data_IF_594698030202
#
_entry.id   IF_594698030202
#
_cell.length_a   1.000
_cell.length_b   1.000
_cell.length_c   1.000
_cell.angle_alpha   90.00
_cell.angle_beta   90.00
_cell.angle_gamma   90.00
#
_symmetry.space_group_name_H-M   'P 1'
#
loop_
_entity.id
_entity.type
_entity.pdbx_description
1 polymer ?
#
# COMPACT_ATOMS: atom_id res chain seq x y z
N UNK A 1 -35.25 -41.32 -17.67
CA UNK A 1 -34.31 -42.53 -17.20
C UNK A 1 -32.99 -41.95 -18.15
N UNK A 2 -32.12 -41.27 -17.58
CA UNK A 2 -30.57 -41.30 -18.02
C UNK A 2 -29.99 -42.64 -18.39
N UNK A 3 -29.76 -43.19 -19.97
CA UNK A 3 -29.21 -44.29 -20.30
C UNK A 3 -27.66 -43.82 -19.81
N UNK A 4 -27.15 -44.91 -19.64
CA UNK A 4 -25.44 -44.90 -19.76
C UNK A 4 -24.68 -44.48 -20.56
N UNK A 5 -25.03 -45.21 -21.83
CA UNK A 5 -24.57 -43.90 -23.24
C UNK A 5 -24.87 -42.68 -23.26
N UNK A 6 -25.78 -42.02 -23.08
CA UNK A 6 -26.40 -40.68 -23.13
C UNK A 6 -25.40 -39.96 -21.84
N UNK A 7 -25.11 -40.53 -21.00
CA UNK A 7 -24.25 -40.21 -19.80
C UNK A 7 -22.84 -39.68 -20.10
N UNK A 8 -22.53 -40.75 -20.83
CA UNK A 8 -20.94 -41.04 -21.16
C UNK A 8 -20.60 -40.09 -22.24
N UNK A 9 -21.60 -39.65 -23.29
CA UNK A 9 -21.67 -38.82 -24.34
C UNK A 9 -21.59 -37.42 -23.98
N UNK A 10 -22.60 -37.08 -22.46
CA UNK A 10 -22.70 -35.83 -22.13
C UNK A 10 -21.56 -35.54 -21.58
N UNK A 11 -20.95 -36.48 -21.08
CA UNK A 11 -19.48 -36.49 -19.81
C UNK A 11 -18.06 -35.97 -20.84
N UNK A 12 -18.30 -36.65 -21.34
CA UNK A 12 -16.95 -36.45 -22.72
C UNK A 12 -17.09 -35.08 -23.50
N UNK A 13 -18.41 -34.72 -23.57
CA UNK A 13 -18.49 -33.71 -24.08
C UNK A 13 -18.38 -32.05 -23.46
N UNK A 14 -18.22 -32.11 -22.13
CA UNK A 14 -18.17 -31.53 -21.26
C UNK A 14 -16.59 -31.05 -20.87
N UNK A 15 -16.24 -32.21 -20.55
CA UNK A 15 -14.73 -32.45 -20.12
C UNK A 15 -14.12 -31.87 -21.82
N UNK A 16 -14.62 -32.04 -23.14
CA UNK A 16 -13.70 -31.71 -24.12
C UNK A 16 -13.73 -29.98 -24.28
N UNK A 17 -14.60 -29.53 -23.77
CA UNK A 17 -15.52 -28.06 -23.58
C UNK A 17 -14.58 -26.93 -22.68
N UNK A 18 -14.27 -27.96 -21.41
CA UNK A 18 -13.58 -27.91 -20.45
C UNK A 18 -12.02 -27.11 -20.95
N UNK A 19 -11.76 -28.37 -21.57
CA UNK A 19 -10.49 -28.34 -22.26
C UNK A 19 -9.61 -27.08 -23.14
N UNK A 20 -11.03 -26.94 -23.73
CA UNK A 20 -11.06 -25.83 -24.95
C UNK A 20 -11.36 -24.22 -24.23
N UNK A 21 -11.90 -24.14 -23.08
CA UNK A 21 -11.98 -23.34 -22.58
C UNK A 21 -11.56 -23.05 -20.56
N UNK A 22 -10.31 -23.34 -20.62
CA UNK A 22 -10.20 -24.06 -19.29
C UNK A 22 -10.21 -22.57 -18.48
N UNK A 23 -10.19 -21.31 -18.79
CA UNK A 23 -10.76 -20.14 -18.17
C UNK A 23 -12.49 -19.93 -17.15
N UNK A 24 -13.14 -21.26 -17.86
CA UNK A 24 -14.09 -21.22 -17.32
C UNK A 24 -13.99 -22.37 -16.10
N UNK A 25 -13.14 -23.15 -15.72
CA UNK A 25 -12.69 -24.09 -14.74
C UNK A 25 -12.18 -22.78 -13.37
N UNK A 26 -11.08 -21.59 -13.93
CA UNK A 26 -10.57 -21.04 -13.14
C UNK A 26 -11.41 -20.37 -12.63
N UNK A 27 -10.94 -20.00 -11.12
CA UNK A 27 -11.49 -19.28 -10.44
C UNK A 27 -11.33 -17.51 -10.62
N UNK A 28 -12.22 -16.99 -10.87
CA UNK A 28 -11.90 -15.74 -10.98
C UNK A 28 -10.79 -14.86 -10.91
N UNK A 29 -10.42 -13.75 -11.90
CA UNK A 29 -9.39 -13.32 -11.27
C UNK A 29 -9.73 -12.61 -10.29
N UNK A 30 -8.29 -12.57 -9.26
CA UNK A 30 -8.35 -11.64 -8.13
C UNK A 30 -8.67 -10.23 -8.18
N UNK A 31 -9.88 -9.88 -8.03
CA UNK A 31 -9.87 -8.26 -8.05
C UNK A 31 -9.06 -7.28 -7.54
N UNK A 32 -8.48 -7.44 -6.57
CA UNK A 32 -7.35 -7.15 -6.25
C UNK A 32 -5.65 -7.42 -6.48
N UNK A 33 -5.11 -6.19 -6.55
CA UNK A 33 -3.33 -5.95 -6.77
C UNK A 33 -2.96 -6.63 -5.11
N UNK A 34 -1.96 -7.55 -5.68
CA UNK A 34 -1.36 -8.19 -4.11
C UNK A 34 -0.21 -6.88 -4.05
N UNK A 35 -0.65 -6.34 -2.60
CA UNK A 35 0.25 -5.55 -1.92
C UNK A 35 1.34 -5.74 -1.38
N UNK A 36 2.56 -5.46 -0.62
CA UNK A 36 3.39 -5.80 0.23
C UNK A 36 3.93 -4.30 1.28
N UNK A 37 3.67 -4.60 2.94
CA UNK A 37 4.72 -3.47 3.24
C UNK A 37 5.53 -3.57 3.05
N UNK A 38 6.79 -2.52 2.70
CA UNK A 38 7.91 -2.51 2.88
C UNK A 38 8.46 -2.89 3.97
N UNK A 39 8.20 -2.53 5.47
CA UNK A 39 9.12 -2.63 6.42
C UNK A 39 9.14 -4.17 6.82
N UNK A 40 8.48 -5.37 6.02
CA UNK A 40 8.57 -6.35 5.61
C UNK A 40 9.69 -6.58 5.38
N UNK A 41 10.97 -6.12 4.13
CA UNK A 41 11.97 -6.11 4.16
C UNK A 41 12.87 -4.94 4.59
N UNK A 42 12.61 -4.88 5.66
CA UNK A 42 13.54 -3.51 6.34
C UNK A 42 15.07 -3.55 6.57
N UNK A 43 15.55 -5.17 6.23
CA UNK A 43 16.55 -5.47 6.67
C UNK A 43 17.43 -4.86 5.24
N UNK A 44 17.05 -5.41 4.32
CA UNK A 44 17.96 -5.28 3.09
C UNK A 44 17.66 -3.83 1.97
N UNK A 45 16.11 -3.04 2.29
CA UNK A 45 15.53 -2.01 1.45
C UNK A 45 16.50 -0.91 2.01
N UNK A 46 17.02 -0.44 3.01
CA UNK A 46 18.10 0.66 3.05
C UNK A 46 19.53 0.35 2.59
N UNK A 47 20.15 -0.75 1.89
CA UNK A 47 21.22 -0.96 1.43
C UNK A 47 21.32 -1.33 0.05
N UNK A 48 20.09 -1.59 -0.64
CA UNK A 48 20.07 -1.48 -1.87
C UNK A 48 18.04 -1.09 -2.74
N UNK A 49 17.90 -0.48 -2.30
CA UNK A 49 16.10 0.05 -2.57
C UNK A 49 15.77 -0.32 -4.03
N UNK A 50 16.80 -0.10 -5.11
CA UNK A 50 16.33 -0.24 -6.60
C UNK A 50 16.17 -2.10 -6.92
N UNK A 51 17.43 -2.72 -6.46
CA UNK A 51 17.34 -4.03 -6.70
C UNK A 51 16.30 -4.91 -5.69
N UNK A 52 16.30 -4.46 -4.33
CA UNK A 52 14.73 -5.19 -3.50
C UNK A 52 13.27 -4.53 -4.19
N UNK A 53 13.29 -3.80 -4.86
CA UNK A 53 12.49 -3.56 -5.63
C UNK A 53 11.94 -3.93 -6.88
N UNK A 54 12.83 -4.28 -7.67
CA UNK A 54 13.20 -5.50 -8.65
C UNK A 54 12.47 -7.07 -8.23
N UNK A 55 12.87 -6.92 -6.98
CA UNK A 55 13.12 -8.55 -6.89
C UNK A 55 11.32 -8.45 -5.98
N UNK A 56 10.77 -7.87 -5.59
CA UNK A 56 9.48 -7.55 -5.11
C UNK A 56 8.41 -7.75 -6.17
N UNK A 57 8.79 -7.15 -7.29
CA UNK A 57 8.35 -7.19 -8.79
C UNK A 57 8.29 -8.78 -9.38
N UNK A 58 9.49 -9.07 -9.19
CA UNK A 58 9.68 -10.73 -9.52
C UNK A 58 8.91 -11.66 -8.85
N UNK A 59 8.82 -11.18 -7.33
CA UNK A 59 8.10 -12.06 -6.47
C UNK A 59 6.39 -12.07 -6.89
N UNK A 60 5.86 -11.09 -7.68
CA UNK A 60 4.36 -11.24 -8.38
C UNK A 60 3.64 -10.07 -7.41
N UNK A 61 4.43 -9.36 -6.56
CA UNK A 61 3.63 -8.03 -5.92
C UNK A 61 3.78 -6.96 -6.95
N UNK A 62 2.75 -6.40 -6.91
CA UNK A 62 2.16 -5.33 -7.89
C UNK A 62 1.86 -3.74 -6.87
N UNK A 63 1.61 -4.41 -5.51
CA UNK A 63 1.50 -2.83 -5.21
C UNK A 63 2.37 -3.00 -3.70
N UNK A 64 3.38 -1.60 -3.24
CA UNK A 64 4.47 -1.49 -1.87
C UNK A 64 3.20 -0.49 -1.38
N UNK A 65 3.73 -0.82 0.29
CA UNK A 65 3.46 0.16 1.06
C UNK A 65 4.59 0.83 1.44
N UNK A 66 4.84 1.98 1.42
CA UNK A 66 6.24 2.59 1.91
C UNK A 66 6.46 2.95 3.62
N UNK A 67 7.72 2.58 4.01
CA UNK A 67 8.02 3.75 5.40
C UNK A 67 9.24 4.36 5.28
N UNK A 68 9.45 4.86 6.31
CA UNK A 68 10.71 5.49 6.64
C UNK A 68 11.17 6.66 6.00
N UNK A 69 10.17 7.55 5.41
CA UNK A 69 10.39 8.84 5.04
C UNK A 69 11.02 9.83 5.63
N UNK A 70 11.74 10.53 5.36
CA UNK A 70 12.79 11.61 5.96
C UNK A 70 13.06 12.26 5.03
N UNK A 71 13.13 13.94 5.67
CA UNK A 71 13.75 14.93 4.71
C UNK A 71 15.20 14.62 4.60
N UNK A 72 15.65 14.09 5.11
CA UNK A 72 17.19 13.73 5.06
C UNK A 72 17.51 12.75 4.11
N UNK A 73 16.65 11.19 4.47
CA UNK A 73 16.62 10.31 3.84
C UNK A 73 15.70 9.83 2.26
N UNK A 74 14.86 10.81 2.68
CA UNK A 74 13.85 10.62 1.30
C UNK A 74 13.13 9.66 1.53
N UNK A 75 13.08 8.27 0.37
CA UNK A 75 12.70 7.08 -0.12
C UNK A 75 14.19 5.90 -0.11
N UNK A 76 14.77 5.64 0.92
CA UNK A 76 15.65 5.31 1.08
C UNK A 76 17.14 5.81 0.09
N UNK A 77 17.38 7.27 -0.15
CA UNK A 77 18.08 7.78 -1.31
C UNK A 77 17.28 8.03 -2.23
N UNK A 78 15.84 7.52 -2.27
CA UNK A 78 15.77 7.96 -3.33
C UNK A 78 14.86 9.28 -3.49
N UNK A 79 14.65 10.17 -4.50
CA UNK A 79 13.48 11.62 -4.08
C UNK A 79 12.51 10.71 -4.65
N UNK A 80 11.09 11.52 -4.31
CA UNK A 80 10.02 11.11 -4.12
C UNK A 80 9.47 10.59 -5.62
N UNK A 81 10.17 11.62 -6.70
CA UNK A 81 9.87 11.61 -8.11
C UNK A 81 10.55 10.59 -8.45
N UNK A 82 12.01 9.92 -8.56
CA UNK A 82 12.72 9.13 -8.90
C UNK A 82 12.17 7.71 -8.09
N UNK A 83 12.22 7.63 -6.72
CA UNK A 83 10.58 6.12 -6.48
C UNK A 83 9.88 6.05 -7.53
N UNK A 84 9.55 7.15 -7.70
CA UNK A 84 8.49 6.55 -8.58
C UNK A 84 8.61 6.20 -9.83
N UNK A 85 9.19 6.84 -10.45
CA UNK A 85 9.88 6.25 -11.59
C UNK A 85 10.59 4.71 -11.47
N UNK A 86 11.57 4.62 -10.45
CA UNK A 86 11.61 3.07 -9.90
C UNK A 86 10.56 2.05 -10.11
N UNK A 87 9.21 2.19 -9.41
CA UNK A 87 8.03 1.82 -8.77
C UNK A 87 7.66 1.24 -10.99
N UNK A 88 7.54 2.41 -11.46
CA UNK A 88 7.06 2.20 -12.88
C UNK A 88 7.41 1.77 -13.68
N UNK A 89 8.99 1.75 -13.98
CA UNK A 89 9.89 0.86 -14.15
C UNK A 89 9.81 -0.93 -13.78
N UNK A 90 9.44 -1.17 -13.07
CA UNK A 90 9.17 -2.23 -11.91
C UNK A 90 8.05 -2.85 -12.39
N UNK A 91 6.59 -2.31 -13.40
CA UNK A 91 5.34 -2.12 -12.75
C UNK A 91 4.71 -2.03 -11.27
N UNK A 92 5.37 -1.86 -10.77
CA UNK A 92 4.84 -1.66 -9.36
C UNK A 92 4.24 -0.25 -8.94
N UNK A 93 3.12 -0.17 -8.43
CA UNK A 93 2.55 1.11 -7.82
C UNK A 93 2.72 1.14 -5.70
N UNK A 94 2.42 2.33 -5.37
CA UNK A 94 2.63 2.65 -4.30
C UNK A 94 1.42 3.44 -3.65
N UNK A 95 -0.02 2.60 -3.39
CA UNK A 95 -1.14 3.00 -2.98
C UNK A 95 -1.00 4.18 -1.78
N UNK A 96 -0.52 3.56 -1.02
CA UNK A 96 -0.37 3.87 0.65
C UNK A 96 1.52 4.04 1.09
N UNK A 97 1.20 4.53 2.48
CA UNK A 97 3.30 5.00 2.62
C UNK A 97 2.72 4.95 4.56
N UNK A 98 3.64 4.59 5.73
CA UNK A 98 3.54 4.39 6.56
C UNK A 98 4.42 5.82 6.96
N UNK A 99 4.09 7.01 7.70
CA UNK A 99 5.04 8.24 7.80
C UNK A 99 4.86 8.29 9.81
N UNK A 100 5.99 8.64 10.10
CA UNK A 100 6.13 9.32 11.35
C UNK A 100 5.82 10.45 11.20
N UNK A 101 4.73 10.91 11.65
CA UNK A 101 4.18 11.93 12.19
C UNK A 101 4.16 12.78 13.90
N UNK A 102 5.08 11.74 14.47
CA UNK A 102 5.55 12.24 16.29
C UNK A 102 5.05 13.70 16.39
N UNK A 103 6.40 14.41 16.11
CA UNK A 103 6.81 15.94 15.97
C UNK A 103 4.91 16.75 15.84
N UNK A 104 4.49 16.17 14.52
CA UNK A 104 3.09 17.02 14.64
C UNK A 104 1.73 16.65 15.48
N UNK A 105 1.89 14.97 15.83
CA UNK A 105 1.11 14.65 16.86
C UNK A 105 0.98 15.56 18.11
N UNK A 106 2.45 15.78 18.96
CA UNK A 106 3.26 16.45 20.01
C UNK A 106 3.00 18.04 19.94
N UNK A 107 3.82 18.57 19.29
CA UNK A 107 4.11 19.38 19.45
C UNK A 107 3.19 20.45 17.76
N UNK A 108 2.77 19.36 16.93
CA UNK A 108 2.06 20.80 15.74
C UNK A 108 2.88 21.08 14.68
N UNK A 109 4.12 20.18 14.57
CA UNK A 109 4.41 20.58 13.38
C UNK A 109 3.60 20.47 11.88
N UNK A 110 3.50 21.53 11.37
CA UNK A 110 2.34 21.61 10.30
C UNK A 110 3.42 21.63 8.87
N UNK A 111 5.00 21.32 9.26
CA UNK A 111 5.98 21.77 8.06
C UNK A 111 6.11 20.06 8.02
N UNK A 112 6.05 19.48 8.84
CA UNK A 112 6.48 18.18 9.00
C UNK A 112 5.07 17.43 8.11
N UNK A 113 4.01 17.69 8.37
CA UNK A 113 2.54 17.17 8.07
C UNK A 113 2.43 17.67 6.39
N UNK A 114 3.25 19.14 5.63
CA UNK A 114 2.84 19.33 4.39
C UNK A 114 3.91 18.28 4.02
N UNK A 115 5.24 18.24 4.44
CA UNK A 115 6.36 17.64 3.26
C UNK A 115 6.08 16.22 3.41
N UNK A 116 5.49 15.47 4.44
CA UNK A 116 4.95 14.23 4.22
C UNK A 116 3.56 14.25 2.72
N UNK A 117 2.45 15.04 2.74
CA UNK A 117 1.85 15.17 1.73
C UNK A 117 2.53 15.34 0.58
N UNK A 118 3.33 16.13 0.56
CA UNK A 118 4.05 16.53 -0.63
C UNK A 118 4.81 15.34 -1.46
N UNK A 119 5.49 14.56 -0.49
CA UNK A 119 6.23 13.54 -0.95
C UNK A 119 5.45 12.41 -1.31
N UNK A 120 4.15 12.56 -0.49
CA UNK A 120 3.12 10.98 -0.83
C UNK A 120 2.48 11.36 -2.21
N UNK A 121 1.79 12.77 -2.60
CA UNK A 121 1.50 13.49 -3.70
C UNK A 121 2.88 12.81 -4.98
N UNK A 122 3.87 13.50 -4.68
CA UNK A 122 4.91 13.52 -5.50
C UNK A 122 4.91 11.76 -6.20
N UNK A 123 5.02 10.78 -5.50
CA UNK A 123 5.08 9.14 -5.61
C UNK A 123 3.97 7.98 -5.98
N UNK A 124 2.86 9.72 -6.17
CA UNK A 124 1.80 8.83 -6.10
C UNK A 124 0.55 8.40 -5.42
N UNK A 125 1.09 8.35 -4.24
CA UNK A 125 -0.01 7.63 -2.64
C UNK A 125 -1.06 8.18 -3.02
N UNK A 126 -1.98 7.39 -2.84
CA UNK A 126 -3.08 8.10 -1.89
C UNK A 126 -3.75 7.98 -0.69
N UNK A 127 -2.96 7.24 0.15
CA UNK A 127 -3.26 6.93 1.63
C UNK A 127 -1.54 7.73 2.09
N UNK A 128 -2.03 8.31 3.37
CA UNK A 128 -0.97 8.69 4.50
C UNK A 128 -1.41 7.74 5.65
N UNK A 129 -0.68 7.55 5.82
CA UNK A 129 -0.96 6.04 7.59
C UNK A 129 0.09 6.53 8.27
N UNK A 130 -0.13 7.20 9.39
CA UNK A 130 0.12 6.73 10.65
C UNK A 130 0.46 5.37 11.41
N UNK A 131 1.41 4.71 11.37
CA UNK A 131 1.73 3.86 11.88
C UNK A 131 1.50 3.24 13.22
N UNK A 132 1.67 3.79 14.55
CA UNK A 132 1.83 3.93 15.27
C UNK A 132 1.49 5.72 16.33
N UNK A 133 0.92 5.07 17.79
CA UNK A 133 1.25 6.40 18.55
C UNK A 133 1.64 6.20 19.92
N UNK A 134 2.60 7.21 20.34
CA UNK A 134 3.25 7.14 21.46
C UNK A 134 2.34 7.10 22.54
N UNK A 135 2.66 5.96 23.49
CA UNK A 135 1.50 5.61 24.74
C UNK A 135 1.38 6.98 25.59
N UNK A 136 2.21 8.11 25.37
CA UNK A 136 2.65 9.66 26.68
C UNK A 136 1.56 9.85 25.59
N UNK A 137 0.95 9.82 24.47
CA UNK A 137 -0.35 10.81 23.52
C UNK A 137 -1.13 10.30 23.66
N UNK A 138 -1.89 9.16 24.14
CA UNK A 138 -2.97 8.21 24.68
C UNK A 138 -2.95 7.59 25.65
N UNK A 139 -2.60 7.98 26.89
CA UNK A 139 -2.49 7.80 28.34
C UNK A 139 -4.06 7.84 28.63
N UNK A 140 -4.78 9.18 28.54
CA UNK A 140 -6.08 9.48 29.30
C UNK A 140 -6.73 9.38 28.25
N UNK A 141 -8.48 9.34 28.31
CA UNK A 141 -9.59 9.47 27.56
C UNK A 141 -9.67 11.24 27.04
N UNK A 142 -9.10 12.49 27.14
CA UNK A 142 -8.80 13.56 26.94
C UNK A 142 -7.65 13.81 25.99
N UNK A 143 -6.65 12.68 25.78
CA UNK A 143 -5.55 12.65 24.96
C UNK A 143 -6.14 12.28 23.63
N UNK A 144 -7.11 11.05 23.62
CA UNK A 144 -7.63 11.05 22.41
C UNK A 144 -8.41 11.80 21.83
N UNK A 145 -9.45 12.69 22.67
CA UNK A 145 -10.04 14.02 22.25
C UNK A 145 -8.88 14.83 21.42
N UNK A 146 -8.22 15.31 21.78
CA UNK A 146 -6.75 16.29 21.56
C UNK A 146 -6.35 15.47 20.33
N UNK A 147 -6.24 14.15 20.05
CA UNK A 147 -5.53 13.31 18.77
C UNK A 147 -6.35 12.97 18.01
N UNK A 148 -7.45 13.14 18.11
CA UNK A 148 -9.03 12.71 16.95
C UNK A 148 -8.60 14.63 16.41
N UNK A 149 -9.12 15.56 17.13
CA UNK A 149 -8.92 16.77 16.53
C UNK A 149 -7.83 16.94 15.69
N UNK A 150 -6.31 16.54 16.10
CA UNK A 150 -5.46 16.86 14.93
C UNK A 150 -5.54 15.76 13.81
N UNK A 151 -6.02 14.30 13.78
CA UNK A 151 -5.76 13.78 13.02
C UNK A 151 -7.27 13.96 11.91
N UNK A 152 -8.56 14.86 12.28
CA UNK A 152 -9.29 14.94 11.51
C UNK A 152 -8.95 16.91 11.07
N UNK A 153 -7.55 17.61 11.79
CA UNK A 153 -6.91 18.24 10.68
C UNK A 153 -5.88 18.12 9.77
N UNK A 154 -5.22 17.20 9.86
CA UNK A 154 -4.90 16.45 9.15
C UNK A 154 -4.93 15.36 7.85
N UNK A 155 -6.31 14.90 8.16
CA UNK A 155 -7.50 14.48 7.14
C UNK A 155 -7.71 15.50 5.81
N UNK A 156 -8.20 16.87 6.83
CA UNK A 156 -8.74 17.66 5.83
C UNK A 156 -7.81 17.92 5.45
N UNK A 157 -6.44 18.12 5.26
CA UNK A 157 -5.41 18.76 4.34
C UNK A 157 -5.03 17.80 3.43
N UNK A 158 -4.86 16.78 3.84
CA UNK A 158 -4.79 15.43 3.23
C UNK A 158 -5.58 15.33 1.98
N UNK A 159 -6.88 15.66 2.36
CA UNK A 159 -8.47 15.34 1.37
C UNK A 159 -8.12 16.81 0.18
N UNK A 160 -7.89 17.96 0.79
CA UNK A 160 -7.42 18.97 0.05
C UNK A 160 -6.54 19.25 -0.94
N UNK A 161 -5.66 18.49 -0.09
CA UNK A 161 -4.64 17.47 -1.00
C UNK A 161 -5.17 16.30 -2.30
N UNK A 162 -6.39 15.58 -2.01
CA UNK A 162 -6.69 14.91 -3.03
C UNK A 162 -6.45 13.58 -2.41
N UNK A 163 -6.25 13.27 -1.48
CA UNK A 163 -5.28 11.88 -0.27
C UNK A 163 -6.16 11.75 0.12
N UNK A 164 -6.68 10.61 0.63
CA UNK A 164 -6.81 10.39 2.20
C UNK A 164 -5.83 9.84 3.20
N UNK A 165 -6.18 10.43 4.43
CA UNK A 165 -5.82 10.05 5.22
C UNK A 165 -6.04 8.49 6.36
N UNK A 166 -4.98 8.14 7.06
CA UNK A 166 -6.01 7.16 8.56
C UNK A 166 -4.76 7.20 9.45
N UNK A 167 -5.28 5.94 10.51
CA UNK A 167 -4.27 5.95 11.29
C UNK A 167 -4.28 4.30 11.79
N UNK A 168 -3.02 3.54 11.72
CA UNK A 168 -3.48 2.59 12.27
C UNK A 168 -3.03 2.54 14.00
N UNK A 169 -3.61 1.31 14.79
CA UNK A 169 -3.42 1.31 15.97
C UNK A 169 -2.80 -0.22 16.55
#
# INVERSE_FOLDING_TARGET
>A
MTHRRDFVKQAGLLAAVACVQPRWLHAAPMAYKAGIQLYSLRDYIGQDAKGVLAKVAKAGYQEVETYGYSAENQYWGLKPTEFKAVLAANGLTTPSGHYDLSAYLRDGDEALLDRTIAAARACGQQYVIIPSLEEKLRATPADFRTLAAKFNKAGARCKSAGRRYGAVE
#
